data_IF_186952030985
#
_entry.id   IF_186952030985
#
_cell.length_a   1.000
_cell.length_b   1.000
_cell.length_c   1.000
_cell.angle_alpha   90.00
_cell.angle_beta   90.00
_cell.angle_gamma   90.00
#
_symmetry.space_group_name_H-M   'P 1'
#
loop_
_entity.id
_entity.type
_entity.pdbx_description
1 polymer ?
#
# COMPACT_ATOMS: atom_id res chain seq x y z
N UNK A 1 -44.19 17.05 -48.85
CA UNK A 1 -42.62 17.50 -48.41
C UNK A 1 -42.42 15.86 -47.60
N UNK A 2 -41.61 15.13 -47.66
CA UNK A 2 -41.12 14.24 -46.77
C UNK A 2 -40.16 14.83 -45.63
N UNK A 3 -40.75 15.23 -44.55
CA UNK A 3 -39.73 15.68 -43.68
C UNK A 3 -38.47 14.65 -43.80
N UNK A 4 -37.33 15.12 -43.83
CA UNK A 4 -35.77 14.19 -44.10
C UNK A 4 -35.99 13.73 -42.19
N UNK A 5 -35.66 12.62 -41.88
CA UNK A 5 -35.19 11.94 -40.50
C UNK A 5 -34.14 12.48 -40.17
N UNK A 6 -33.27 12.38 -41.13
CA UNK A 6 -31.74 12.60 -40.92
C UNK A 6 -31.28 13.64 -39.57
N UNK A 7 -31.45 14.92 -39.48
CA UNK A 7 -31.02 15.40 -38.61
C UNK A 7 -31.70 14.70 -36.61
N UNK A 8 -32.54 14.10 -36.96
CA UNK A 8 -33.21 13.27 -35.91
C UNK A 8 -32.57 12.43 -35.32
N UNK A 9 -32.32 11.56 -36.32
CA UNK A 9 -31.14 10.50 -36.12
C UNK A 9 -29.97 10.48 -35.31
N UNK A 10 -29.28 11.65 -36.01
CA UNK A 10 -28.23 12.22 -35.45
C UNK A 10 -27.95 12.68 -34.32
N UNK A 11 -29.20 13.74 -33.99
CA UNK A 11 -29.49 14.34 -32.34
C UNK A 11 -29.70 12.69 -31.39
N UNK A 12 -30.26 11.85 -31.91
CA UNK A 12 -30.20 10.53 -31.28
C UNK A 12 -29.13 9.90 -30.53
N UNK A 13 -28.25 9.70 -32.11
CA UNK A 13 -26.63 9.14 -31.80
C UNK A 13 -26.19 10.09 -31.04
N UNK A 14 -25.90 11.26 -31.28
CA UNK A 14 -25.31 12.16 -30.63
C UNK A 14 -25.53 12.02 -28.98
N UNK A 15 -27.07 11.80 -28.13
CA UNK A 15 -27.15 11.68 -27.05
C UNK A 15 -26.86 10.59 -26.49
N UNK A 16 -26.85 9.48 -27.41
CA UNK A 16 -26.35 8.07 -26.83
C UNK A 16 -25.01 7.80 -26.53
N UNK A 17 -24.39 8.49 -27.57
CA UNK A 17 -22.81 8.35 -27.44
C UNK A 17 -22.53 9.47 -26.19
N UNK A 18 -22.86 10.28 -25.93
CA UNK A 18 -22.87 11.27 -25.06
C UNK A 18 -23.17 10.29 -24.11
N UNK A 19 -24.39 9.65 -23.40
CA UNK A 19 -24.91 8.72 -22.53
C UNK A 19 -23.90 8.32 -22.28
N UNK A 20 -22.99 7.24 -22.84
CA UNK A 20 -22.19 5.87 -23.28
C UNK A 20 -21.00 6.88 -22.79
N UNK A 21 -20.81 7.83 -22.85
CA UNK A 21 -19.22 8.69 -22.26
C UNK A 21 -18.95 8.81 -20.71
N UNK A 22 -20.49 9.00 -20.48
CA UNK A 22 -20.49 9.77 -19.12
C UNK A 22 -20.64 8.24 -17.87
N UNK A 23 -21.21 7.15 -19.05
CA UNK A 23 -21.59 5.99 -17.93
C UNK A 23 -20.05 5.18 -17.94
N UNK A 24 -19.49 5.44 -19.26
CA UNK A 24 -17.87 4.83 -19.31
C UNK A 24 -16.74 5.28 -18.57
N UNK A 25 -17.20 6.62 -18.26
CA UNK A 25 -15.64 7.46 -18.24
C UNK A 25 -15.44 6.68 -16.69
N UNK A 26 -15.94 6.54 -15.31
CA UNK A 26 -15.84 5.99 -14.09
C UNK A 26 -14.95 4.80 -14.39
N UNK A 27 -15.22 3.80 -15.39
CA UNK A 27 -14.54 2.74 -16.09
C UNK A 27 -13.14 2.88 -16.40
N UNK A 28 -13.13 4.04 -17.71
CA UNK A 28 -11.81 4.01 -18.16
C UNK A 28 -10.89 5.13 -17.40
N UNK A 29 -11.64 5.32 -16.21
CA UNK A 29 -10.26 6.72 -15.57
C UNK A 29 -9.93 5.41 -14.49
N UNK A 30 -11.08 4.53 -13.72
CA UNK A 30 -10.25 3.58 -13.10
C UNK A 30 -9.13 2.56 -13.33
N UNK A 31 -9.17 2.32 -14.74
CA UNK A 31 -7.96 1.58 -15.66
C UNK A 31 -6.69 2.17 -15.74
N UNK A 32 -6.93 3.57 -16.05
CA UNK A 32 -5.88 4.49 -16.30
C UNK A 32 -5.09 4.73 -15.04
N UNK A 33 -5.67 5.22 -13.79
CA UNK A 33 -5.06 4.82 -12.77
C UNK A 33 -4.68 3.89 -11.92
N UNK A 34 -5.29 2.48 -12.30
CA UNK A 34 -5.02 1.46 -11.87
C UNK A 34 -3.47 1.14 -12.41
N UNK A 35 -2.85 1.07 -13.69
CA UNK A 35 -2.30 1.15 -14.88
C UNK A 35 -0.65 2.16 -14.33
N UNK A 36 -1.61 3.44 -14.19
CA UNK A 36 -0.62 4.24 -13.51
C UNK A 36 0.50 4.20 -12.02
N UNK A 37 -0.58 3.54 -11.20
CA UNK A 37 -0.24 2.98 -9.92
C UNK A 37 0.85 1.94 -9.88
N UNK A 38 0.61 0.78 -10.52
CA UNK A 38 1.27 -0.35 -11.32
C UNK A 38 2.58 0.16 -12.02
N UNK A 39 2.21 1.41 -12.55
CA UNK A 39 4.21 1.99 -13.12
C UNK A 39 5.04 2.56 -12.81
N UNK A 40 4.09 3.00 -11.60
CA UNK A 40 4.64 4.14 -10.52
C UNK A 40 5.89 2.33 -9.79
N UNK A 41 5.02 1.76 -9.46
CA UNK A 41 4.71 0.36 -8.85
C UNK A 41 6.45 0.29 -9.47
N UNK A 42 5.94 -0.38 -10.80
CA UNK A 42 7.23 -1.21 -11.19
C UNK A 42 8.59 -0.04 -11.64
N UNK A 43 8.70 1.31 -11.72
CA UNK A 43 9.50 2.00 -11.60
C UNK A 43 10.26 1.79 -10.43
N UNK A 44 9.77 1.90 -9.60
CA UNK A 44 10.45 1.55 -7.91
C UNK A 44 11.03 0.37 -7.98
N UNK A 45 10.46 -0.77 -7.96
CA UNK A 45 11.49 -2.54 -8.04
C UNK A 45 12.34 -2.08 -9.53
N UNK A 46 12.53 -1.34 -10.51
CA UNK A 46 13.44 -1.64 -11.75
C UNK A 46 15.08 -0.38 -11.48
N UNK A 47 14.35 0.44 -10.17
CA UNK A 47 15.99 1.17 -9.42
C UNK A 47 16.03 0.66 -8.49
N UNK A 48 15.31 -0.09 -7.67
CA UNK A 48 16.38 -0.52 -6.81
C UNK A 48 16.97 -2.14 -7.26
N UNK A 49 16.54 -2.28 -8.85
CA UNK A 49 17.48 -3.65 -9.14
C UNK A 49 18.39 -3.49 -9.98
N UNK A 50 18.44 -2.11 -10.37
CA UNK A 50 19.59 -1.41 -11.05
C UNK A 50 20.92 -0.80 -9.83
N UNK A 51 20.58 -0.42 -9.01
CA UNK A 51 21.18 -0.07 -8.14
C UNK A 51 21.71 -1.34 -7.17
N UNK A 52 21.31 -2.72 -7.34
CA UNK A 52 22.18 -3.53 -6.82
C UNK A 52 23.03 -4.73 -7.37
N UNK A 53 22.74 -4.32 -9.09
CA UNK A 53 23.72 -4.87 -10.27
C UNK A 53 25.03 -4.29 -10.13
N UNK A 54 25.08 -2.90 -9.91
CA UNK A 54 25.72 -1.67 -10.19
C UNK A 54 27.01 -1.85 -8.71
N UNK A 55 26.36 -2.66 -7.75
CA UNK A 55 27.24 -2.80 -6.72
C UNK A 55 27.95 -4.23 -6.94
N UNK A 56 27.62 -5.36 -7.50
CA UNK A 56 27.98 -6.63 -8.31
C UNK A 56 29.31 -6.55 -9.20
N UNK A 57 29.84 -5.72 -9.34
CA UNK A 57 30.46 -5.69 -10.60
C UNK A 57 32.23 -5.70 -10.59
N UNK A 58 32.50 -5.12 -8.88
CA UNK A 58 34.17 -5.05 -8.47
C UNK A 58 34.24 -6.49 -7.67
N UNK A 59 35.53 -6.91 -8.08
CA UNK A 59 36.16 -8.35 -7.37
C UNK A 59 36.16 -7.70 -5.65
N UNK A 60 35.90 -8.67 -5.07
CA UNK A 60 36.00 -9.14 -3.57
C UNK A 60 37.33 -8.31 -3.15
N UNK A 61 36.69 -6.99 -2.22
CA UNK A 61 37.75 -6.93 -0.90
C UNK A 61 37.11 -5.66 -0.42
N UNK A 62 35.64 -5.56 -0.51
CA UNK A 62 34.69 -4.93 0.80
C UNK A 62 33.69 -5.50 1.30
N UNK A 63 33.46 -4.92 2.61
CA UNK A 63 31.83 -5.36 2.63
C UNK A 63 30.58 -4.43 2.00
N UNK A 64 29.60 -5.33 0.82
CA UNK A 64 28.99 -4.50 0.32
C UNK A 64 28.15 -3.67 1.30
N UNK A 65 28.53 -2.74 1.74
CA UNK A 65 27.89 -1.53 2.44
C UNK A 65 26.15 -1.45 1.81
N UNK A 66 25.11 -2.46 2.75
CA UNK A 66 23.67 -2.09 2.87
C UNK A 66 23.90 -0.48 2.35
N UNK A 67 22.87 -0.39 1.43
CA UNK A 67 22.15 0.92 0.38
C UNK A 67 21.32 2.03 1.59
N UNK A 68 21.57 2.83 2.11
CA UNK A 68 20.80 3.61 3.21
C UNK A 68 20.90 3.02 5.04
N UNK A 69 22.33 2.47 4.84
CA UNK A 69 22.09 1.76 6.15
C UNK A 69 21.66 2.30 7.51
N UNK A 70 21.82 4.04 7.22
CA UNK A 70 21.39 4.98 8.53
C UNK A 70 20.05 4.49 8.70
N UNK A 71 19.23 5.00 7.29
CA UNK A 71 17.56 5.01 7.74
C UNK A 71 17.30 3.84 7.93
N UNK A 72 17.95 2.51 7.46
CA UNK A 72 17.30 1.34 7.54
C UNK A 72 17.82 0.81 9.22
N UNK A 73 18.91 1.81 10.13
CA UNK A 73 19.01 1.76 11.45
C UNK A 73 17.71 2.24 12.28
N UNK A 74 17.56 3.80 11.77
CA UNK A 74 16.60 4.34 12.19
C UNK A 74 15.21 4.07 12.50
N UNK A 75 14.55 3.29 11.14
CA UNK A 75 13.33 2.37 11.21
C UNK A 75 13.23 1.90 12.08
N UNK A 76 14.77 0.87 12.13
CA UNK A 76 14.67 -0.48 13.37
C UNK A 76 14.59 0.06 14.74
N UNK A 77 15.05 1.10 15.35
CA UNK A 77 15.09 1.91 16.25
C UNK A 77 13.75 2.29 17.02
N UNK A 78 13.02 2.85 15.50
CA UNK A 78 11.59 3.12 15.61
C UNK A 78 10.65 2.17 15.66
N UNK A 79 10.82 1.24 15.57
CA UNK A 79 10.04 -0.18 15.67
C UNK A 79 9.75 -0.32 17.14
N UNK A 80 11.24 -0.40 17.70
CA UNK A 80 11.45 -0.81 18.69
C UNK A 80 11.08 -0.04 19.94
N UNK A 81 10.94 1.03 19.90
CA UNK A 81 11.10 2.35 20.49
C UNK A 81 9.31 1.99 21.31
N UNK A 82 8.47 2.60 19.86
CA UNK A 82 7.37 2.03 19.46
C UNK A 82 6.82 1.47 20.25
N UNK A 83 7.31 -0.19 20.16
CA UNK A 83 7.08 -1.12 21.21
C UNK A 83 7.08 -1.51 22.57
N UNK A 84 8.35 -0.88 23.03
CA UNK A 84 8.85 -0.67 24.28
C UNK A 84 7.36 0.55 24.75
N UNK A 85 7.59 1.40 24.35
CA UNK A 85 6.55 2.75 24.65
C UNK A 85 5.34 1.84 24.65
N UNK A 86 4.32 1.38 24.00
CA UNK A 86 3.54 0.20 23.85
C UNK A 86 2.09 1.37 22.68
N UNK A 87 3.11 1.78 22.20
CA UNK A 87 2.22 2.76 20.81
C UNK A 87 1.22 3.85 21.36
N UNK A 88 1.73 4.30 23.07
CA UNK A 88 0.94 5.55 23.46
C UNK A 88 0.43 6.54 22.84
N UNK A 89 1.36 6.64 21.76
CA UNK A 89 1.12 7.60 20.54
C UNK A 89 0.28 7.23 19.71
N UNK A 90 -0.52 6.02 19.81
CA UNK A 90 -1.28 5.51 18.56
C UNK A 90 -3.11 5.88 18.93
N UNK A 91 -3.54 6.91 18.30
CA UNK A 91 -4.83 7.02 18.41
C UNK A 91 -5.88 6.83 17.81
N UNK A 92 -6.31 7.82 16.84
CA UNK A 92 -7.48 7.40 15.31
C UNK A 92 -6.46 7.32 14.73
N UNK A 93 -6.90 5.83 13.66
CA UNK A 93 -5.85 5.93 12.66
C UNK A 93 -6.28 6.19 10.94
N UNK A 94 -6.98 6.94 11.45
CA UNK A 94 -7.20 8.32 10.77
C UNK A 94 -6.58 9.64 9.97
N UNK A 95 -6.71 10.05 11.31
CA UNK A 95 -5.52 10.88 11.83
C UNK A 95 -4.13 10.98 11.90
N UNK A 96 -3.06 9.92 11.15
CA UNK A 96 -1.66 10.18 11.21
C UNK A 96 -1.66 10.07 9.70
N UNK A 97 -1.16 11.84 9.30
CA UNK A 97 -1.16 12.17 8.06
C UNK A 97 -0.04 12.50 7.73
N UNK A 98 0.97 12.79 9.20
CA UNK A 98 2.26 12.88 9.21
C UNK A 98 3.22 11.69 9.16
N UNK A 99 4.09 11.70 8.04
CA UNK A 99 5.14 10.46 8.31
C UNK A 99 5.79 10.50 9.17
N UNK A 100 6.30 9.05 9.70
CA UNK A 100 7.64 8.75 10.68
C UNK A 100 8.68 9.19 10.39
N UNK A 101 8.96 9.47 8.85
CA UNK A 101 10.32 9.64 8.16
C UNK A 101 10.13 10.55 7.21
N UNK A 102 11.01 11.21 6.95
CA UNK A 102 11.30 11.95 5.61
C UNK A 102 12.08 11.16 4.99
N UNK A 103 11.91 10.74 3.88
CA UNK A 103 12.99 10.00 3.01
C UNK A 103 13.74 10.99 2.24
N UNK A 104 13.48 12.38 2.39
CA UNK A 104 14.52 13.41 1.82
C UNK A 104 15.84 13.63 2.80
N UNK A 105 15.76 13.25 4.27
CA UNK A 105 16.69 13.17 5.18
C UNK A 105 18.05 12.55 4.92
N UNK A 106 17.69 11.06 4.48
CA UNK A 106 18.95 10.35 3.92
C UNK A 106 18.91 10.00 2.53
N UNK A 107 18.57 11.29 2.08
CA UNK A 107 19.09 11.27 0.71
C UNK A 107 18.36 10.60 -0.22
N UNK A 108 17.15 10.46 -0.41
CA UNK A 108 16.41 9.87 -0.91
C UNK A 108 15.40 11.04 -1.33
N UNK A 109 15.29 10.93 -2.86
CA UNK A 109 14.66 12.32 -3.85
C UNK A 109 13.22 12.42 -3.91
N UNK A 110 12.81 10.45 -3.68
CA UNK A 110 11.49 10.17 -4.32
C UNK A 110 10.90 9.64 -2.90
N UNK A 111 9.80 10.27 -2.66
CA UNK A 111 8.50 9.81 -1.20
C UNK A 111 7.71 8.35 -1.48
N UNK A 112 8.01 8.11 -2.53
CA UNK A 112 8.27 6.25 -2.72
C UNK A 112 9.26 5.36 -1.22
N UNK A 113 8.57 4.78 -0.60
CA UNK A 113 9.41 4.03 0.52
C UNK A 113 9.30 2.48 -0.23
N UNK A 114 8.24 2.21 -0.82
CA UNK A 114 8.77 0.28 -1.39
C UNK A 114 7.17 0.46 -1.88
N UNK A 115 7.12 -1.13 -2.42
CA UNK A 115 5.94 -1.68 -3.25
C UNK A 115 4.71 -2.54 -2.52
N UNK A 116 3.39 -2.16 -2.00
CA UNK A 116 2.41 -3.39 -2.02
C UNK A 116 1.78 -4.23 -3.01
N UNK A 117 2.35 -5.64 -3.06
CA UNK A 117 2.02 -6.69 -4.31
C UNK A 117 1.19 -7.72 -3.43
N UNK A 118 -0.58 -7.65 -4.19
CA UNK A 118 -1.14 -8.90 -3.51
C UNK A 118 -1.77 -9.55 -5.21
N UNK A 119 -0.64 -10.60 -5.25
CA UNK A 119 -1.27 -11.52 -6.39
C UNK A 119 -2.53 -12.02 -6.75
N UNK A 120 -3.10 -12.15 -5.52
CA UNK A 120 -4.83 -12.84 -5.50
C UNK A 120 -5.36 -11.82 -6.23
N UNK A 121 -5.24 -10.31 -5.99
CA UNK A 121 -6.20 -9.32 -6.42
C UNK A 121 -5.32 -8.65 -7.98
N UNK A 122 -4.28 -8.88 -8.27
CA UNK A 122 -3.76 -8.25 -9.24
C UNK A 122 -3.45 -7.00 -9.12
N UNK A 123 -3.02 -6.81 -7.66
CA UNK A 123 -3.00 -5.29 -7.25
C UNK A 123 -1.36 -5.37 -7.03
N UNK A 124 -1.10 -4.13 -7.52
CA UNK A 124 0.59 -3.73 -7.25
C UNK A 124 0.77 -1.92 -7.34
N UNK A 125 0.90 -1.55 -6.34
CA UNK A 125 0.41 0.35 -6.08
C UNK A 125 1.89 0.55 -5.42
N UNK A 126 2.08 1.59 -5.53
CA UNK A 126 3.50 2.15 -4.70
C UNK A 126 2.93 2.24 -2.99
N UNK A 127 4.25 2.04 -2.04
CA UNK A 127 4.10 2.75 -0.99
C UNK A 127 4.67 3.58 0.21
N UNK A 128 4.04 4.53 0.36
CA UNK A 128 4.52 6.01 1.08
C UNK A 128 4.53 5.55 2.69
N UNK A 129 5.23 6.76 3.22
CA UNK A 129 5.32 6.54 4.65
C UNK A 129 4.34 8.09 4.80
N UNK A 130 3.28 7.77 6.23
CA UNK A 130 2.40 8.61 6.48
C UNK A 130 1.12 8.19 5.27
N UNK A 131 0.26 8.60 5.61
CA UNK A 131 -1.63 8.58 5.09
C UNK A 131 -1.60 9.75 5.05
N UNK A 132 -1.49 10.76 4.39
CA UNK A 132 -1.63 12.16 3.92
C UNK A 132 -2.93 12.23 2.57
N UNK A 133 -3.68 12.80 2.43
CA UNK A 133 -5.02 12.67 1.40
C UNK A 133 -3.73 12.38 -0.21
N UNK A 134 -2.78 12.93 0.00
CA UNK A 134 -1.71 13.10 -1.09
C UNK A 134 -1.40 11.34 -1.49
N UNK A 135 -0.82 10.89 -0.13
CA UNK A 135 -0.37 9.76 -0.57
C UNK A 135 -1.09 8.63 -0.59
N UNK A 136 -2.36 8.86 -0.12
CA UNK A 136 -3.68 7.84 -0.54
C UNK A 136 -4.15 8.01 -2.04
N UNK A 137 -3.91 9.35 -2.48
CA UNK A 137 -4.48 9.02 -3.87
C UNK A 137 -3.88 8.45 -4.80
N UNK A 138 -1.96 8.48 -4.77
CA UNK A 138 -1.11 8.37 -4.97
C UNK A 138 -0.66 6.44 -4.47
N UNK A 139 -1.32 5.55 -3.94
CA UNK A 139 -0.92 4.74 -3.37
C UNK A 139 -1.62 3.84 -2.10
N UNK A 140 -1.10 3.39 -1.62
CA UNK A 140 -1.13 2.85 -0.17
C UNK A 140 0.04 3.03 0.64
N UNK A 141 -0.69 3.40 2.42
CA UNK A 141 0.51 4.36 2.99
C UNK A 141 0.37 3.47 4.18
N UNK A 142 1.68 3.49 4.74
CA UNK A 142 2.06 3.26 5.96
C UNK A 142 1.74 4.26 7.12
N UNK A 143 0.66 3.77 8.30
CA UNK A 143 0.16 4.84 9.00
C UNK A 143 1.33 4.98 9.93
N UNK A 144 1.11 6.56 10.26
CA UNK A 144 2.22 6.87 11.55
C UNK A 144 2.09 6.45 13.02
N UNK A 145 3.12 6.31 14.02
CA UNK A 145 2.60 5.33 15.18
C UNK A 145 2.54 3.59 15.04
N UNK A 146 2.86 3.51 13.52
CA UNK A 146 2.53 1.50 13.67
C UNK A 146 3.86 1.51 13.40
N UNK A 147 4.49 0.12 13.45
CA UNK A 147 5.63 -0.27 12.85
C UNK A 147 5.62 -0.17 11.01
N UNK A 148 7.38 0.34 11.03
CA UNK A 148 7.45 0.31 9.48
C UNK A 148 8.18 -0.91 8.43
N UNK A 149 7.94 -1.66 7.89
CA UNK A 149 8.09 -2.72 7.22
C UNK A 149 9.37 -3.37 6.47
N UNK A 150 9.99 -3.27 7.67
CA UNK A 150 11.85 -3.55 7.54
C UNK A 150 12.07 -4.49 8.33
N UNK A 151 10.90 -5.57 8.57
CA UNK A 151 11.08 -7.14 9.47
C UNK A 151 10.96 -6.71 10.63
N UNK A 152 10.92 -8.14 11.48
CA UNK A 152 11.49 -8.34 13.00
C UNK A 152 10.54 -8.27 13.66
N UNK A 153 10.30 -9.24 14.83
CA UNK A 153 9.18 -9.52 15.79
C UNK A 153 8.77 -8.22 16.64
N UNK A 154 7.84 -8.31 17.46
CA UNK A 154 6.98 -7.14 18.09
C UNK A 154 6.53 -6.03 17.32
N UNK A 155 6.09 -6.33 15.89
CA UNK A 155 6.02 -5.05 14.82
C UNK A 155 4.45 -5.63 14.27
N UNK A 156 3.75 -4.05 13.98
CA UNK A 156 2.19 -4.48 13.50
C UNK A 156 2.41 -2.79 12.32
N UNK A 157 2.74 -3.41 11.12
CA UNK A 157 2.84 -2.33 10.17
C UNK A 157 1.35 -2.26 9.87
N UNK A 158 0.91 -1.41 10.18
CA UNK A 158 -0.68 -0.75 9.41
C UNK A 158 -0.73 0.22 8.21
N UNK A 159 -0.76 -0.69 7.19
CA UNK A 159 -1.03 0.14 5.39
C UNK A 159 -2.78 -0.07 5.28
N UNK A 160 -3.34 1.83 5.16
CA UNK A 160 -4.44 1.99 4.95
C UNK A 160 -3.81 2.02 3.11
N UNK A 161 -5.49 1.84 2.74
CA UNK A 161 -5.24 2.22 1.24
C UNK A 161 -7.20 2.58 0.88
N UNK A 162 -7.68 3.42 -0.09
CA UNK A 162 -8.72 3.89 -0.67
C UNK A 162 -9.59 2.56 -0.47
N UNK A 163 -10.79 2.48 0.37
CA UNK A 163 -12.10 1.49 -0.80
C UNK A 163 -12.19 1.57 -1.81
N UNK A 164 -11.53 1.89 -3.01
CA UNK A 164 -11.47 2.35 -4.46
C UNK A 164 -11.71 3.86 -4.65
N UNK A 165 -11.26 4.19 -5.52
CA UNK A 165 -11.10 5.86 -5.28
C UNK A 165 -11.33 6.37 -7.23
N UNK A 166 -12.24 7.21 -7.65
CA UNK A 166 -12.45 7.83 -9.25
C UNK A 166 -11.97 6.49 -9.75
N UNK A 167 -13.08 5.27 -9.51
CA UNK A 167 -13.03 4.32 -10.32
C UNK A 167 -12.20 3.24 -9.75
N UNK A 168 -11.02 3.53 -9.84
CA UNK A 168 -9.55 2.62 -9.44
C UNK A 168 -9.70 1.77 -8.43
N UNK A 169 -8.90 0.58 -8.67
CA UNK A 169 -9.32 -0.56 -7.39
C UNK A 169 -8.50 0.07 -5.97
N UNK A 170 -7.57 0.18 -5.80
CA UNK A 170 -7.05 0.25 -4.65
C UNK A 170 -7.16 -1.04 -3.50
N UNK A 171 -7.67 -0.44 -2.35
CA UNK A 171 -8.20 -2.00 -1.53
C UNK A 171 -9.62 -1.86 -1.76
N UNK A 172 -10.37 -2.14 -2.90
CA UNK A 172 -11.69 -2.33 -2.92
C UNK A 172 -11.95 -3.58 -2.70
N UNK A 173 -11.19 -4.43 -3.30
CA UNK A 173 -11.43 -6.22 -2.60
C UNK A 173 -10.43 -6.88 -1.87
N UNK A 174 -10.29 -5.84 -1.01
CA UNK A 174 -9.48 -6.78 -0.06
C UNK A 174 -10.47 -7.49 0.93
N UNK A 175 -11.71 -7.48 0.99
CA UNK A 175 -12.59 -8.29 1.58
C UNK A 175 -12.23 -9.40 0.71
N UNK A 176 -12.05 -9.92 -0.30
CA UNK A 176 -12.36 -11.14 -0.71
C UNK A 176 -10.61 -12.26 -0.39
N UNK A 177 -10.05 -11.18 0.32
CA UNK A 177 -8.83 -12.18 0.86
C UNK A 177 -9.23 -13.08 1.95
N UNK A 178 -8.41 -14.39 1.72
CA UNK A 178 -8.89 -15.32 3.13
C UNK A 178 -7.63 -16.20 3.19
N UNK A 179 -7.74 -16.31 4.75
CA UNK A 179 -6.23 -17.07 4.96
C UNK A 179 -5.91 -18.10 4.14
N UNK A 180 -4.66 -18.15 4.04
CA UNK A 180 -3.36 -18.19 3.28
C UNK A 180 -3.05 -17.82 1.92
N UNK A 181 -4.15 -16.53 1.94
CA UNK A 181 -3.38 -15.56 0.72
C UNK A 181 -1.91 -14.65 0.83
N UNK A 182 -1.24 -14.35 0.29
CA UNK A 182 -0.35 -13.91 0.09
C UNK A 182 -0.32 -12.02 -0.21
N UNK A 183 0.65 -11.53 0.75
CA UNK A 183 0.87 -9.67 0.39
C UNK A 183 2.13 -9.74 0.79
N UNK A 184 2.98 -9.46 -0.43
CA UNK A 184 4.14 -8.77 -0.40
C UNK A 184 4.44 -7.26 -0.01
N UNK A 185 5.36 -7.14 0.62
CA UNK A 185 5.97 -5.92 0.54
C UNK A 185 7.17 -5.72 -0.01
N UNK A 186 7.53 -4.71 -1.14
CA UNK A 186 9.04 -5.05 -1.18
C UNK A 186 9.76 -3.77 -1.31
N UNK A 187 10.71 -2.89 -0.08
CA UNK A 187 10.48 -2.05 0.36
C UNK A 187 12.49 -2.03 -0.28
N UNK A 188 13.31 -0.47 0.26
CA UNK A 188 14.58 -0.80 -0.16
C UNK A 188 15.67 -1.41 -0.47
N UNK A 189 15.60 -2.77 0.75
CA UNK A 189 16.29 -3.74 1.00
C UNK A 189 15.77 -5.15 0.45
N UNK A 190 14.57 -5.47 1.03
CA UNK A 190 14.00 -6.87 0.67
C UNK A 190 12.34 -6.77 0.80
N UNK A 191 12.28 -7.76 0.34
CA UNK A 191 11.13 -8.01 -0.15
C UNK A 191 10.55 -9.58 0.99
N UNK A 192 9.38 -8.26 1.78
CA UNK A 192 9.08 -9.83 3.38
C UNK A 192 7.50 -9.58 2.60
N UNK A 193 7.14 -11.29 2.91
CA UNK A 193 6.08 -11.82 2.43
C UNK A 193 5.21 -12.36 3.48
N UNK A 194 3.97 -11.99 3.54
CA UNK A 194 3.09 -12.39 5.07
C UNK A 194 2.08 -12.79 3.89
N UNK A 195 1.64 -13.70 4.68
CA UNK A 195 0.07 -14.46 4.86
C UNK A 195 -1.13 -14.07 5.37
N UNK A 196 -2.04 -14.01 4.62
CA UNK A 196 -3.41 -14.00 5.59
C UNK A 196 -3.50 -14.56 6.45
N UNK A 197 -4.20 -13.96 7.82
CA UNK A 197 -4.71 -14.71 8.78
C UNK A 197 -6.05 -14.80 9.31
N UNK A 198 -6.71 -13.42 9.06
CA UNK A 198 -7.85 -13.11 9.34
C UNK A 198 -8.41 -11.67 8.79
N UNK A 199 -9.94 -11.79 8.81
CA UNK A 199 -10.01 -10.06 8.82
C UNK A 199 -11.26 -9.72 9.97
N UNK A 200 -11.20 -8.51 10.12
CA UNK A 200 -11.88 -8.00 11.06
C UNK A 200 -12.59 -6.58 10.68
N UNK A 201 -13.72 -6.37 11.15
CA UNK A 201 -14.30 -5.32 10.73
C UNK A 201 -14.62 -4.63 12.23
N UNK A 202 -13.92 -3.20 12.54
CA UNK A 202 -14.03 -2.40 13.82
C UNK A 202 -14.62 -0.96 13.15
N UNK A 203 -14.66 0.03 14.65
CA UNK A 203 -15.18 0.74 14.46
C UNK A 203 -14.28 1.59 14.42
N UNK A 204 -14.19 3.07 13.70
CA UNK A 204 -12.78 3.68 13.56
C UNK A 204 -11.94 4.63 14.75
N UNK A 205 -12.47 4.17 16.18
CA UNK A 205 -11.76 4.45 16.86
C UNK A 205 -11.14 3.38 18.01
N UNK A 206 -11.32 1.91 17.37
CA UNK A 206 -10.89 1.19 18.13
C UNK A 206 -9.58 0.81 17.51
N UNK A 207 -8.67 1.34 18.17
CA UNK A 207 -7.32 1.15 17.89
C UNK A 207 -6.50 0.18 18.22
N UNK A 208 -7.16 -0.28 19.36
CA UNK A 208 -6.81 -2.05 20.68
C UNK A 208 -6.61 -2.73 19.23
N UNK A 209 -7.49 -3.21 17.97
CA UNK A 209 -7.62 -3.86 17.03
C UNK A 209 -5.94 -3.68 16.41
N UNK A 210 -5.59 -2.71 16.06
CA UNK A 210 -3.97 -2.92 15.43
C UNK A 210 -3.08 -2.68 16.14
N UNK A 211 -2.96 -2.87 17.72
CA UNK A 211 -1.63 -2.95 18.72
C UNK A 211 -0.36 -3.63 18.29
N UNK A 212 0.52 -3.70 18.42
CA UNK A 212 1.84 -4.30 18.32
C UNK A 212 1.20 -6.10 18.88
N UNK A 213 1.65 -7.36 18.63
CA UNK A 213 1.33 -8.22 19.47
C UNK A 213 2.78 -8.88 19.81
N UNK A 214 2.76 -9.26 20.86
CA UNK A 214 3.93 -10.23 21.29
C UNK A 214 4.72 -10.96 20.97
N UNK A 215 5.77 -10.97 20.27
CA UNK A 215 6.18 -12.16 19.44
C UNK A 215 5.61 -12.83 18.21
N UNK A 216 5.36 -11.81 17.58
CA UNK A 216 4.18 -11.51 15.88
C UNK A 216 5.02 -10.44 15.24
N UNK A 217 5.18 -10.63 13.84
CA UNK A 217 5.58 -9.77 12.62
C UNK A 217 4.51 -9.56 12.37
N UNK A 218 3.85 -8.52 12.16
CA UNK A 218 2.37 -8.39 11.89
C UNK A 218 2.42 -7.55 10.39
N UNK A 219 1.24 -7.58 9.41
CA UNK A 219 1.45 -6.90 8.15
C UNK A 219 -0.62 -6.66 8.28
N UNK A 220 -0.89 -5.34 8.76
CA UNK A 220 -2.58 -5.00 8.50
C UNK A 220 -2.89 -3.85 7.67
N UNK A 221 -3.67 -4.80 6.37
CA UNK A 221 -4.55 -3.91 5.94
C UNK A 221 -6.14 -3.24 6.38
N UNK A 222 -6.16 -1.65 6.04
CA UNK A 222 -6.64 -0.97 6.51
C UNK A 222 -7.83 -0.04 5.53
N UNK A 223 -9.43 -0.22 5.49
CA UNK A 223 -9.52 0.58 4.56
C UNK A 223 -11.10 0.60 5.13
N UNK A 224 -11.56 1.80 4.56
CA UNK A 224 -13.30 1.96 4.84
C UNK A 224 -13.67 1.03 4.70
N UNK A 225 -15.19 0.86 5.42
CA UNK A 225 -16.18 -0.08 5.23
C UNK A 225 -17.48 0.55 5.83
N UNK A 226 -18.63 0.39 5.64
CA UNK A 226 -18.50 -0.75 3.71
C UNK A 226 -18.11 0.70 2.83
N UNK A 227 -18.54 -0.29 1.53
CA UNK A 227 -17.76 1.06 0.45
C UNK A 227 -18.73 1.71 0.07
N UNK A 228 -18.35 3.30 0.15
CA UNK A 228 -19.28 4.58 -0.23
C UNK A 228 -20.14 4.50 1.10
N UNK A 229 -20.02 4.45 1.98
CA UNK A 229 -20.17 4.30 3.67
C UNK A 229 -19.52 6.31 4.18
N UNK A 230 -18.74 6.63 3.62
CA UNK A 230 -17.85 7.35 4.42
C UNK A 230 -17.73 6.68 5.40
N UNK A 231 -17.01 6.10 5.76
CA UNK A 231 -15.90 4.94 6.66
C UNK A 231 -16.30 5.34 7.79
N UNK A 232 -17.69 4.73 8.05
CA UNK A 232 -18.47 4.43 9.50
C UNK A 232 -17.96 3.29 10.03
N UNK A 233 -17.07 2.15 9.09
CA UNK A 233 -16.45 1.52 9.79
C UNK A 233 -14.83 1.02 9.08
N UNK A 234 -14.37 0.36 9.82
CA UNK A 234 -12.43 0.09 9.09
C UNK A 234 -12.65 -1.82 8.70
N UNK A 235 -12.45 -1.70 7.56
CA UNK A 235 -11.96 -2.96 7.58
C UNK A 235 -10.58 -3.37 7.48
N UNK A 236 -10.51 -4.36 8.36
CA UNK A 236 -8.97 -4.96 8.36
C UNK A 236 -8.74 -6.47 8.20
N UNK A 237 -7.46 -6.45 7.38
CA UNK A 237 -7.21 -7.81 7.08
C UNK A 237 -5.52 -8.13 7.59
N UNK A 238 -5.45 -8.76 8.95
CA UNK A 238 -4.32 -9.23 9.16
C UNK A 238 -3.65 -10.08 8.71
N UNK A 239 -2.21 -9.87 8.45
CA UNK A 239 -1.63 -11.07 7.64
C UNK A 239 -0.09 -11.03 8.46
N UNK A 240 0.40 -12.38 8.50
CA UNK A 240 1.22 -12.38 9.63
C UNK A 240 2.82 -13.08 8.88
N UNK A 241 3.72 -12.81 8.74
CA UNK A 241 5.57 -12.97 8.30
C UNK A 241 5.45 -14.20 7.91
N UNK A 242 5.74 -15.30 6.31
CA UNK A 242 6.40 -16.28 5.82
C UNK A 242 7.48 -15.94 6.83
N UNK A 243 7.92 -17.03 7.53
CA UNK A 243 8.91 -17.55 8.03
C UNK A 243 9.53 -18.07 6.56
N UNK A 244 10.79 -17.85 5.92
CA UNK A 244 11.48 -18.64 5.16
C UNK A 244 12.18 -19.67 5.76
N UNK A 245 12.10 -21.00 6.11
CA UNK A 245 12.90 -21.66 6.60
C UNK A 245 14.14 -21.76 5.69
N UNK A 246 15.36 -21.32 6.84
CA UNK A 246 16.81 -21.00 5.98
C UNK A 246 17.06 -22.74 6.52
N UNK A 247 16.68 -23.06 5.28
CA UNK A 247 17.38 -25.19 5.04
C UNK A 247 19.16 -25.04 5.84
N UNK A 248 18.89 -25.27 7.19
CA UNK A 248 20.03 -25.41 7.37
C UNK A 248 20.76 -26.58 7.19
N UNK A 249 21.92 -26.93 6.41
CA UNK A 249 22.66 -27.22 5.94
C UNK A 249 23.58 -28.86 6.94
#
# INVERSE_FOLDING_TARGET
MKKSKGPVIFLMILLFLFGAGILLHPRINGIVVDNSLRQEAQQFIDRITDTTEVTGTEPASTQSEMPYQELYQAMKSYNWTIWEEKQEGLCDPWSYEQPSFTLGDYGLDDEVFGVISIPKLELEMPLYLGASDEHLSDGAAVLSQTSIPVGGSNTNCVIAGHRGWYGASYFRYINELQPGDEVIITNLWESLRYTVVESKTILPNDVEAIHIQENRELLTLLTCHPPASGGKERLLVFCERIQTELEVP
#
